data_IF_400685761408
#
_entry.id   IF_400685761408
#
_cell.length_a   1.000
_cell.length_b   1.000
_cell.length_c   1.000
_cell.angle_alpha   90.00
_cell.angle_beta   90.00
_cell.angle_gamma   90.00
#
_symmetry.space_group_name_H-M   'P 1'
#
loop_
_entity.id
_entity.type
_entity.pdbx_description
1 polymer ?
#
# COMPACT_ATOMS: atom_id res chain seq x y z
N UNK A 1 -48.32 47.00 -50.74
CA UNK A 1 -47.62 48.07 -51.62
C UNK A 1 -46.05 48.04 -51.53
N UNK A 2 -45.88 47.96 -53.02
CA UNK A 2 -44.83 48.69 -53.51
C UNK A 2 -43.50 48.29 -53.14
N UNK A 3 -42.54 48.26 -53.33
CA UNK A 3 -42.41 47.75 -55.14
C UNK A 3 -40.32 47.90 -55.15
N UNK A 4 -40.17 46.60 -55.62
CA UNK A 4 -39.27 46.91 -56.50
C UNK A 4 -37.60 46.71 -56.45
N UNK A 5 -36.81 46.39 -56.16
CA UNK A 5 -36.26 46.18 -57.46
C UNK A 5 -34.60 46.60 -58.21
N UNK A 6 -33.54 45.89 -58.17
CA UNK A 6 -32.89 45.57 -59.28
C UNK A 6 -31.62 46.59 -59.06
N UNK A 7 -30.34 46.18 -58.96
CA UNK A 7 -29.62 45.63 -60.64
C UNK A 7 -27.87 45.36 -59.95
N UNK A 8 -27.73 44.14 -60.42
CA UNK A 8 -26.12 43.82 -60.70
C UNK A 8 -25.15 44.97 -61.19
N UNK A 9 -24.18 44.89 -60.66
CA UNK A 9 -22.48 45.01 -61.70
C UNK A 9 -21.58 44.65 -60.86
N UNK A 10 -21.06 43.25 -61.31
CA UNK A 10 -19.31 42.52 -61.72
C UNK A 10 -18.58 43.77 -61.86
N UNK A 11 -17.93 43.20 -60.50
CA UNK A 11 -15.98 43.73 -60.82
C UNK A 11 -15.04 42.90 -60.01
N UNK A 12 -14.34 42.11 -60.53
CA UNK A 12 -13.02 41.22 -59.96
C UNK A 12 -11.70 42.10 -59.66
N UNK A 13 -11.28 41.90 -58.93
CA UNK A 13 -10.03 42.18 -58.53
C UNK A 13 -9.17 41.54 -57.60
N UNK A 14 -8.19 40.57 -57.86
CA UNK A 14 -7.99 40.02 -56.80
C UNK A 14 -6.69 40.15 -55.44
N UNK A 15 -6.29 40.52 -54.54
CA UNK A 15 -5.58 39.66 -53.58
C UNK A 15 -5.21 38.45 -52.96
N UNK A 16 -3.66 37.83 -53.57
CA UNK A 16 -3.72 37.21 -52.90
C UNK A 16 -3.12 37.45 -51.64
N UNK A 17 -3.38 36.94 -50.21
CA UNK A 17 -2.62 37.02 -49.24
C UNK A 17 -2.23 35.16 -48.31
N UNK A 18 -1.29 34.99 -48.75
CA UNK A 18 -1.16 33.61 -48.40
C UNK A 18 -1.49 33.36 -46.79
N UNK A 19 -2.09 32.25 -46.56
CA UNK A 19 -2.14 32.30 -45.09
C UNK A 19 -1.26 31.07 -45.08
N UNK A 20 -0.09 31.99 -43.99
CA UNK A 20 0.95 31.01 -43.01
C UNK A 20 -0.17 29.91 -42.53
N UNK A 21 0.03 28.78 -42.81
CA UNK A 21 -0.38 27.66 -41.72
C UNK A 21 1.14 27.97 -40.75
N UNK A 22 0.59 28.02 -39.44
CA UNK A 22 1.14 27.89 -38.36
C UNK A 22 0.70 26.47 -38.10
N UNK A 23 1.60 25.49 -38.80
CA UNK A 23 1.35 23.94 -38.36
C UNK A 23 2.15 23.98 -37.44
N UNK A 24 1.71 23.97 -35.79
CA UNK A 24 1.80 23.76 -34.42
C UNK A 24 2.27 22.39 -34.35
N UNK A 25 3.33 21.86 -35.03
CA UNK A 25 4.19 20.58 -34.59
C UNK A 25 4.25 20.38 -33.04
N UNK A 26 3.07 19.81 -32.61
CA UNK A 26 2.66 19.50 -30.85
C UNK A 26 3.54 18.23 -31.24
N UNK A 27 4.87 18.03 -30.61
CA UNK A 27 5.07 16.89 -30.56
C UNK A 27 4.43 16.49 -29.47
N UNK A 28 3.56 15.31 -29.73
CA UNK A 28 2.73 14.44 -28.62
C UNK A 28 4.03 13.54 -28.54
N UNK A 29 4.47 14.00 -27.13
CA UNK A 29 5.58 12.42 -26.40
C UNK A 29 4.59 11.26 -26.90
N UNK A 30 5.24 10.58 -27.54
CA UNK A 30 4.67 9.28 -27.94
C UNK A 30 4.97 8.41 -26.83
N UNK A 31 4.36 7.80 -25.96
CA UNK A 31 4.89 6.96 -25.20
C UNK A 31 5.29 5.82 -25.59
N UNK A 32 6.90 5.50 -25.57
CA UNK A 32 7.83 4.63 -26.05
C UNK A 32 7.63 2.81 -25.36
N UNK A 33 6.83 2.66 -26.43
CA UNK A 33 5.88 1.35 -26.29
C UNK A 33 6.94 0.40 -26.10
N UNK A 34 8.11 0.33 -26.45
CA UNK A 34 9.02 -0.81 -26.56
C UNK A 34 10.10 -0.72 -25.14
N UNK A 35 9.46 -1.32 -24.14
CA UNK A 35 10.00 -1.14 -22.89
C UNK A 35 11.10 -2.33 -22.30
N UNK A 36 11.65 -3.40 -24.01
CA UNK A 36 12.57 -4.37 -23.51
C UNK A 36 14.33 -4.04 -23.88
N UNK A 37 14.31 -4.76 -22.88
CA UNK A 37 15.74 -4.55 -22.29
C UNK A 37 16.05 -3.10 -21.11
N UNK A 38 15.16 -3.19 -20.73
CA UNK A 38 15.01 -2.03 -19.61
C UNK A 38 15.32 -2.30 -18.12
N UNK A 39 16.21 -2.02 -17.44
CA UNK A 39 16.38 -2.30 -15.79
C UNK A 39 15.42 -1.51 -15.01
N UNK A 40 14.81 -2.79 -13.88
CA UNK A 40 14.44 -2.45 -12.89
C UNK A 40 15.51 -3.32 -11.63
N UNK A 41 15.10 -2.38 -10.24
CA UNK A 41 16.24 -2.82 -9.52
C UNK A 41 14.68 -2.34 -8.69
N UNK A 42 14.69 -3.94 -7.61
CA UNK A 42 13.59 -4.09 -6.30
C UNK A 42 14.45 -4.41 -5.16
N UNK A 43 14.29 -3.19 -4.50
CA UNK A 43 14.55 -3.27 -3.05
C UNK A 43 14.02 -3.78 -1.67
N UNK A 44 13.12 -4.62 -2.14
CA UNK A 44 12.44 -5.11 -0.47
C UNK A 44 12.92 -5.36 0.53
N UNK A 45 12.42 -4.96 1.62
CA UNK A 45 13.03 -4.86 3.44
C UNK A 45 13.06 -6.43 3.71
N UNK A 46 12.83 -7.14 3.08
CA UNK A 46 13.13 -8.60 3.02
C UNK A 46 12.32 -9.38 1.90
N UNK A 47 13.40 -10.33 1.61
CA UNK A 47 12.30 -11.52 0.92
C UNK A 47 12.09 -12.57 1.35
N UNK A 48 11.46 -14.28 1.10
CA UNK A 48 11.57 -15.34 1.72
C UNK A 48 10.17 -14.65 2.76
N UNK A 49 9.06 -14.34 2.44
CA UNK A 49 7.67 -13.49 3.12
C UNK A 49 7.25 -13.79 2.14
N UNK A 50 5.71 -14.12 2.38
CA UNK A 50 4.64 -14.04 1.40
C UNK A 50 4.29 -12.84 0.83
N UNK A 51 3.97 -11.97 1.81
CA UNK A 51 4.26 -10.43 1.25
C UNK A 51 5.49 -10.28 0.10
N UNK A 52 6.46 -10.14 -0.03
CA UNK A 52 7.34 -10.00 -0.77
C UNK A 52 7.50 -10.54 -1.94
N UNK A 53 7.27 -11.81 -1.50
CA UNK A 53 7.51 -12.86 -2.56
C UNK A 53 6.46 -12.98 -3.71
N UNK A 54 4.63 -12.48 -3.08
CA UNK A 54 3.88 -12.28 -3.97
C UNK A 54 3.88 -10.77 -5.08
N UNK A 55 4.74 -9.80 -4.30
CA UNK A 55 5.10 -8.85 -5.60
C UNK A 55 6.10 -8.72 -6.23
N UNK A 56 7.16 -9.94 -5.80
CA UNK A 56 8.30 -10.19 -6.83
C UNK A 56 7.58 -10.88 -7.84
N UNK A 57 6.49 -12.32 -7.63
CA UNK A 57 6.29 -13.34 -8.55
C UNK A 57 5.57 -12.39 -9.53
N UNK A 58 4.77 -11.68 -9.07
CA UNK A 58 3.87 -10.12 -10.11
C UNK A 58 4.51 -9.94 -11.03
N UNK A 59 5.83 -8.67 -10.53
CA UNK A 59 6.30 -8.11 -11.19
C UNK A 59 7.89 -8.74 -12.11
N UNK A 60 7.69 -10.02 -11.59
CA UNK A 60 8.55 -11.27 -12.55
C UNK A 60 7.93 -11.44 -13.75
N UNK A 61 6.64 -11.89 -14.10
CA UNK A 61 5.74 -12.22 -14.91
C UNK A 61 5.51 -11.04 -15.90
N UNK A 62 5.29 -9.98 -15.31
CA UNK A 62 5.63 -8.39 -16.57
C UNK A 62 6.80 -8.37 -16.85
N UNK A 63 7.83 -8.57 -16.25
CA UNK A 63 9.32 -8.33 -17.26
C UNK A 63 9.47 -9.27 -17.75
N UNK A 64 8.81 -10.80 -17.57
CA UNK A 64 9.04 -11.61 -18.71
C UNK A 64 8.14 -11.64 -19.69
N UNK A 65 6.45 -10.91 -19.99
CA UNK A 65 5.97 -10.86 -20.76
C UNK A 65 6.86 -9.30 -21.73
N UNK A 66 7.36 -8.27 -21.25
CA UNK A 66 7.82 -7.53 -21.85
C UNK A 66 9.06 -7.19 -21.96
N UNK A 67 10.22 -8.22 -21.49
CA UNK A 67 11.55 -8.31 -22.17
C UNK A 67 12.02 -7.19 -21.37
N UNK A 68 12.28 -6.58 -19.78
CA UNK A 68 12.55 -5.92 -19.34
C UNK A 68 13.28 -6.37 -18.19
N UNK A 69 14.41 -6.23 -17.78
CA UNK A 69 14.77 -6.63 -16.55
C UNK A 69 14.65 -6.55 -14.87
N UNK A 70 14.48 -7.53 -13.75
CA UNK A 70 14.27 -6.87 -12.29
C UNK A 70 15.61 -7.87 -11.42
N UNK A 71 15.72 -6.86 -11.48
CA UNK A 71 17.53 -7.10 -10.23
C UNK A 71 17.07 -6.91 -8.27
N UNK A 72 16.33 -7.94 -7.69
CA UNK A 72 15.95 -8.08 -6.71
C UNK A 72 17.14 -8.04 -5.43
N UNK A 73 17.10 -6.67 -4.70
CA UNK A 73 18.31 -7.16 -3.87
C UNK A 73 17.28 -6.60 -2.33
N UNK A 74 17.82 -8.00 -1.89
CA UNK A 74 17.46 -8.71 -0.41
C UNK A 74 17.96 -7.66 0.44
N UNK A 75 17.21 -7.02 1.94
CA UNK A 75 17.76 -6.35 2.84
C UNK A 75 17.56 -7.23 4.02
N UNK A 76 16.86 -8.18 4.03
CA UNK A 76 17.31 -9.15 5.13
C UNK A 76 16.53 -8.63 6.84
N UNK A 77 15.40 -7.81 6.55
CA UNK A 77 15.61 -6.98 7.64
C UNK A 77 16.46 -5.90 8.16
N UNK A 78 17.61 -5.79 7.75
CA UNK A 78 18.35 -5.30 7.80
C UNK A 78 18.71 -3.43 7.24
N UNK A 79 18.14 -2.81 7.74
CA UNK A 79 17.68 -1.69 7.61
C UNK A 79 19.06 -0.40 7.04
N UNK A 80 20.09 -1.13 7.70
CA UNK A 80 21.42 -0.23 7.48
C UNK A 80 21.92 -0.62 6.04
N UNK A 81 21.91 -2.48 5.90
CA UNK A 81 22.18 -2.74 4.51
C UNK A 81 21.22 -2.55 3.06
N UNK A 82 19.81 -2.09 3.96
CA UNK A 82 19.00 -1.33 2.56
C UNK A 82 19.49 -0.30 2.41
N UNK A 83 19.89 0.72 2.98
CA UNK A 83 20.40 1.87 2.81
C UNK A 83 21.76 2.08 1.70
N UNK A 84 22.94 1.25 1.86
CA UNK A 84 23.47 0.70 1.12
C UNK A 84 23.18 -0.04 0.04
N UNK A 85 22.60 -0.71 -0.44
CA UNK A 85 21.46 -1.40 -1.20
C UNK A 85 21.13 -0.29 -2.46
N UNK A 86 20.11 0.70 -1.99
CA UNK A 86 19.70 1.57 -2.37
C UNK A 86 21.00 2.44 -2.68
N UNK A 87 21.86 3.26 -2.19
CA UNK A 87 22.80 3.67 -2.83
C UNK A 87 23.58 2.92 -3.71
N UNK A 88 23.69 1.85 -3.57
CA UNK A 88 24.54 1.09 -4.89
C UNK A 88 23.29 1.03 -6.69
N UNK A 89 22.22 0.34 -5.57
CA UNK A 89 21.29 0.27 -7.08
C UNK A 89 21.09 2.30 -7.73
N UNK A 90 20.98 3.41 -7.46
CA UNK A 90 21.11 4.48 -7.82
C UNK A 90 22.75 4.74 -8.80
N UNK A 91 23.45 4.17 -8.36
CA UNK A 91 24.69 4.41 -8.57
C UNK A 91 25.07 3.74 -10.04
N UNK A 92 23.98 2.81 -10.05
CA UNK A 92 23.73 1.71 -11.56
C UNK A 92 22.79 2.60 -12.44
N UNK A 93 21.95 3.51 -12.26
CA UNK A 93 21.18 4.14 -13.45
C UNK A 93 20.02 3.46 -13.88
N UNK A 94 19.29 2.65 -12.85
CA UNK A 94 18.56 1.70 -13.13
C UNK A 94 16.81 2.64 -14.30
N UNK A 95 16.30 2.46 -14.94
CA UNK A 95 15.53 3.18 -15.14
C UNK A 95 13.80 3.17 -14.30
N UNK A 96 14.14 1.79 -13.37
CA UNK A 96 13.12 2.26 -12.18
C UNK A 96 13.67 1.56 -11.20
N UNK A 97 13.24 2.08 -9.86
CA UNK A 97 13.88 1.69 -8.55
C UNK A 97 12.44 1.37 -7.96
N UNK A 98 12.27 0.23 -7.09
CA UNK A 98 11.49 -0.09 -6.66
C UNK A 98 11.78 -0.15 -5.35
N UNK A 99 11.32 0.33 -4.64
CA UNK A 99 11.25 0.51 -2.93
C UNK A 99 10.74 0.51 -1.84
N UNK A 100 10.17 -0.49 -0.97
CA UNK A 100 9.82 -1.03 0.08
C UNK A 100 10.26 -0.62 1.78
N UNK A 101 9.67 0.46 1.95
CA UNK A 101 10.07 1.48 2.87
C UNK A 101 9.96 0.79 4.71
N UNK A 102 11.39 0.98 5.03
CA UNK A 102 10.70 0.17 6.17
C UNK A 102 10.72 1.23 7.67
N UNK A 103 11.02 2.72 7.39
CA UNK A 103 10.00 3.76 7.99
C UNK A 103 10.22 5.07 6.82
N UNK A 104 9.20 6.04 7.59
CA UNK A 104 8.51 7.28 7.06
C UNK A 104 9.83 7.87 6.46
N UNK A 105 11.25 7.82 7.49
CA UNK A 105 12.21 8.48 7.42
C UNK A 105 13.70 7.69 6.74
N UNK A 106 13.56 6.59 7.12
CA UNK A 106 15.20 6.21 6.77
C UNK A 106 15.69 6.28 5.28
N UNK A 107 15.00 6.06 4.23
CA UNK A 107 15.18 6.30 2.32
C UNK A 107 14.79 7.40 1.67
N UNK A 108 14.33 8.55 2.62
CA UNK A 108 14.32 9.47 2.04
C UNK A 108 14.95 10.56 1.07
N UNK A 109 16.52 10.29 1.97
CA UNK A 109 17.17 10.92 1.18
C UNK A 109 18.13 10.23 -0.12
N UNK A 110 17.74 8.73 -0.41
CA UNK A 110 18.29 8.25 -1.40
C UNK A 110 16.83 7.97 -2.49
N UNK A 111 16.03 8.36 -1.98
CA UNK A 111 14.52 8.42 -2.66
C UNK A 111 14.70 10.28 -3.20
N UNK A 112 15.27 11.28 -2.71
CA UNK A 112 15.69 12.42 -3.25
C UNK A 112 16.57 12.30 -4.35
N UNK A 113 17.57 11.75 -3.76
CA UNK A 113 18.77 11.36 -4.40
C UNK A 113 18.51 10.76 -6.37
N UNK A 114 17.86 9.54 -6.41
CA UNK A 114 17.43 8.90 -7.70
C UNK A 114 16.40 9.85 -8.08
N UNK A 115 15.30 10.54 -7.74
CA UNK A 115 14.63 11.02 -8.34
C UNK A 115 15.45 12.31 -8.85
N UNK A 116 16.27 13.25 -8.87
CA UNK A 116 17.40 14.45 -9.18
C UNK A 116 17.98 13.72 -10.04
N UNK A 117 18.52 12.73 -10.13
CA UNK A 117 19.16 11.74 -11.26
C UNK A 117 18.24 11.66 -12.44
N UNK A 118 16.93 11.41 -11.92
CA UNK A 118 16.81 11.09 -12.92
C UNK A 118 15.67 9.90 -13.35
N UNK A 119 16.69 8.99 -12.09
CA UNK A 119 15.73 7.61 -11.76
C UNK A 119 14.17 7.45 -11.45
N UNK A 120 13.61 7.04 -11.74
CA UNK A 120 12.48 7.13 -11.81
C UNK A 120 11.96 6.11 -10.30
N UNK A 121 11.42 6.70 -8.75
CA UNK A 121 11.15 5.28 -8.16
C UNK A 121 9.58 5.32 -7.77
N UNK A 122 9.48 4.03 -8.02
CA UNK A 122 7.92 3.62 -7.41
C UNK A 122 7.91 3.31 -6.27
N UNK A 123 7.40 3.75 -5.05
CA UNK A 123 7.72 3.16 -3.30
C UNK A 123 6.15 2.20 -3.33
N UNK A 124 6.51 0.51 -2.85
CA UNK A 124 5.65 -0.18 -2.51
C UNK A 124 4.99 -0.24 -1.46
N UNK A 125 4.18 0.03 -0.80
CA UNK A 125 3.50 -0.60 0.04
C UNK A 125 3.25 0.22 1.45
N UNK A 126 4.28 0.78 1.74
CA UNK A 126 5.01 2.06 2.84
C UNK A 126 5.69 2.89 2.09
N UNK A 127 4.91 4.30 2.27
CA UNK A 127 5.48 5.31 1.80
C UNK A 127 6.28 6.15 2.65
N UNK A 128 7.62 6.84 2.25
CA UNK A 128 8.56 7.38 2.98
C UNK A 128 7.67 8.93 3.10
N UNK A 129 8.11 10.01 3.74
CA UNK A 129 7.89 11.00 3.86
C UNK A 129 8.35 12.17 2.80
N UNK A 130 9.17 11.38 1.63
CA UNK A 130 9.83 11.84 0.92
C UNK A 130 9.14 11.27 -0.47
N UNK A 131 8.25 12.39 -1.45
CA UNK A 131 7.40 12.18 -2.89
C UNK A 131 8.47 11.39 -3.51
N UNK A 132 7.98 10.42 -4.69
CA UNK A 132 8.55 9.79 -5.59
C UNK A 132 7.91 9.93 -6.95
N UNK A 133 8.03 9.36 -7.98
CA UNK A 133 7.53 9.59 -8.93
C UNK A 133 6.22 8.53 -8.83
N UNK A 134 5.72 7.63 -8.45
CA UNK A 134 4.72 7.00 -8.46
C UNK A 134 5.08 6.06 -6.85
N UNK A 135 3.50 5.53 -6.60
CA UNK A 135 3.19 4.23 -5.46
C UNK A 135 2.07 3.76 -5.53
N UNK A 136 2.55 2.05 -5.06
CA UNK A 136 1.57 1.46 -5.43
C UNK A 136 0.94 1.00 -3.79
N UNK A 137 0.49 0.82 -3.57
CA UNK A 137 0.25 0.26 -1.64
C UNK A 137 -1.41 0.31 -1.01
N UNK A 138 -1.92 -0.15 -0.45
CA UNK A 138 -3.09 0.34 0.47
C UNK A 138 -3.22 1.41 1.16
N UNK A 139 -4.32 1.99 1.13
CA UNK A 139 -4.98 3.09 2.40
C UNK A 139 -5.06 2.96 3.46
N UNK A 140 -3.90 2.92 3.84
CA UNK A 140 -3.65 3.12 5.55
C UNK A 140 -4.41 3.25 6.39
N UNK A 141 -5.03 5.31 6.20
CA UNK A 141 -5.89 6.07 6.86
C UNK A 141 -7.07 5.58 6.76
N UNK A 142 -7.88 4.69 5.63
CA UNK A 142 -9.17 4.33 5.62
C UNK A 142 -9.50 2.73 6.32
N UNK A 143 -7.95 1.59 6.33
CA UNK A 143 -8.00 0.72 6.95
C UNK A 143 -8.22 0.89 8.34
N UNK A 144 -7.16 2.03 9.15
CA UNK A 144 -7.15 2.23 10.16
C UNK A 144 -8.73 2.59 10.68
N UNK A 145 -9.22 3.66 10.06
CA UNK A 145 -10.58 4.21 10.29
C UNK A 145 -11.55 2.86 10.18
N UNK A 146 -11.22 2.14 9.68
CA UNK A 146 -12.85 1.16 9.16
C UNK A 146 -12.45 -0.28 10.56
N UNK A 147 -11.45 -0.76 10.58
CA UNK A 147 -10.73 -1.32 11.86
C UNK A 147 -11.54 -0.74 12.93
N UNK A 148 -10.86 0.60 13.43
CA UNK A 148 -11.52 1.01 14.99
C UNK A 148 -13.19 1.05 14.64
N UNK A 149 -13.73 1.53 13.39
CA UNK A 149 -15.28 1.83 13.47
C UNK A 149 -16.09 0.43 13.52
N UNK A 150 -15.42 -0.79 13.39
CA UNK A 150 -16.06 -1.82 13.35
C UNK A 150 -15.44 -1.81 15.13
N UNK A 151 -14.34 -1.77 15.81
CA UNK A 151 -14.01 -2.20 17.50
C UNK A 151 -14.90 -1.72 18.08
N UNK A 152 -15.21 -0.39 17.99
CA UNK A 152 -16.20 0.49 18.15
C UNK A 152 -17.50 -0.19 18.42
N UNK A 153 -18.29 -0.84 16.63
CA UNK A 153 -19.64 -1.42 17.19
C UNK A 153 -19.47 -2.54 17.86
N UNK A 154 -18.87 -3.60 17.92
CA UNK A 154 -17.88 -4.79 18.41
C UNK A 154 -17.98 -4.87 19.89
N UNK A 155 -17.17 -3.52 20.52
CA UNK A 155 -16.67 -3.27 21.98
C UNK A 155 -17.18 -2.37 22.51
N UNK A 156 -17.99 -1.30 21.93
CA UNK A 156 -18.66 0.31 22.37
C UNK A 156 -19.89 0.09 23.01
N UNK A 157 -20.56 0.94 23.17
CA UNK A 157 -21.98 0.91 23.35
C UNK A 157 -22.63 0.26 23.27
N UNK A 158 -23.45 -0.56 24.49
CA UNK A 158 -24.43 -1.49 24.24
C UNK A 158 -24.16 -3.19 23.56
N UNK A 159 -22.74 -3.00 23.23
CA UNK A 159 -22.29 -4.31 23.03
C UNK A 159 -22.09 -5.23 24.17
N UNK A 160 -22.13 -4.63 25.83
CA UNK A 160 -21.90 -5.75 26.41
C UNK A 160 -20.97 -5.83 26.93
N UNK A 161 -19.68 -5.45 26.13
CA UNK A 161 -18.12 -5.43 26.61
C UNK A 161 -17.86 -4.65 26.99
N UNK A 162 -16.08 -4.53 27.70
CA UNK A 162 -15.40 -3.41 28.24
C UNK A 162 -15.31 -2.13 27.73
N UNK A 163 -15.18 -2.48 26.35
CA UNK A 163 -14.24 -1.41 25.34
C UNK A 163 -12.64 -1.19 25.81
N UNK A 164 -12.65 -1.83 26.14
CA UNK A 164 -10.82 -1.92 26.30
C UNK A 164 -10.20 -2.78 25.23
N UNK A 165 -9.34 -1.98 24.17
CA UNK A 165 -8.58 -2.45 23.57
C UNK A 165 -7.30 -2.52 23.24
N UNK A 166 -6.39 -3.46 22.84
CA UNK A 166 -5.00 -3.11 22.82
C UNK A 166 -4.41 -3.36 21.15
N UNK A 167 -3.49 -2.33 20.68
CA UNK A 167 -3.25 -1.80 19.73
C UNK A 167 -1.68 -2.42 19.59
N UNK A 168 -1.41 -3.04 18.53
CA UNK A 168 0.24 -4.05 18.39
C UNK A 168 0.77 -3.60 17.06
N UNK A 169 1.25 -2.41 17.07
CA UNK A 169 1.67 -2.09 15.50
C UNK A 169 3.46 -2.36 15.39
N UNK A 170 3.54 -3.09 14.38
CA UNK A 170 5.05 -3.07 13.91
C UNK A 170 6.26 -2.31 14.15
N UNK A 171 6.63 -1.33 13.36
CA UNK A 171 7.20 -0.53 14.42
C UNK A 171 6.61 1.20 14.24
N UNK A 172 6.55 1.84 15.31
CA UNK A 172 6.08 2.94 15.81
C UNK A 172 6.53 3.44 14.33
N UNK A 173 7.62 4.09 13.52
CA UNK A 173 7.40 4.95 12.61
C UNK A 173 7.75 4.27 11.52
N UNK A 174 7.14 3.27 11.12
CA UNK A 174 6.47 2.77 9.99
C UNK A 174 5.50 3.47 9.23
N UNK A 175 5.36 3.21 7.96
CA UNK A 175 4.16 4.21 7.33
C UNK A 175 2.87 4.06 8.02
N UNK A 176 2.51 2.91 7.62
CA UNK A 176 1.18 2.19 8.03
C UNK A 176 0.69 1.93 9.68
N UNK A 177 2.19 1.91 10.49
CA UNK A 177 1.82 2.08 11.97
C UNK A 177 1.22 3.77 12.04
N UNK A 178 2.46 4.65 11.93
CA UNK A 178 1.59 6.07 12.39
C UNK A 178 0.24 6.39 11.39
N UNK A 179 0.08 6.67 10.52
CA UNK A 179 -1.21 6.15 9.57
C UNK A 179 -2.43 5.40 10.00
N UNK A 180 -2.34 4.06 10.57
CA UNK A 180 -3.39 3.39 10.98
C UNK A 180 -3.66 4.15 12.33
N UNK A 181 -2.80 4.31 12.96
CA UNK A 181 -3.03 4.70 14.66
C UNK A 181 -3.28 6.24 15.04
N UNK A 182 -3.47 6.85 13.48
CA UNK A 182 -3.82 8.14 14.11
C UNK A 182 -5.57 7.99 13.42
N UNK A 183 -5.30 7.37 12.78
CA UNK A 183 -7.00 7.09 12.22
C UNK A 183 -7.69 6.38 12.96
N UNK A 184 -7.15 5.48 13.52
CA UNK A 184 -7.87 4.73 14.74
C UNK A 184 -7.91 5.36 16.16
N UNK A 185 -7.01 6.16 16.12
CA UNK A 185 -7.18 7.33 17.46
C UNK A 185 -8.52 8.65 16.98
N UNK A 186 -8.81 9.25 16.35
CA UNK A 186 -9.48 9.76 15.94
C UNK A 186 -11.40 9.15 15.63
N UNK A 187 -11.26 7.69 15.70
CA UNK A 187 -12.34 6.95 15.74
C UNK A 187 -12.46 7.06 17.31
N UNK A 188 -11.71 6.34 17.73
CA UNK A 188 -11.76 6.46 19.73
C UNK A 188 -12.23 7.37 20.19
N UNK A 189 -11.34 8.55 19.80
CA UNK A 189 -11.22 9.82 20.64
C UNK A 189 -13.03 10.67 20.38
N UNK A 190 -13.81 10.36 20.00
CA UNK A 190 -14.91 10.13 19.81
C UNK A 190 -15.90 8.92 20.41
N UNK A 191 -15.66 8.35 20.86
CA UNK A 191 -15.93 7.39 21.37
C UNK A 191 -15.68 7.19 23.15
N UNK A 192 -16.00 7.56 24.09
CA UNK A 192 -15.76 7.90 25.46
C UNK A 192 -15.33 6.35 26.28
N UNK A 193 -16.39 5.70 25.71
CA UNK A 193 -16.69 4.49 26.39
C UNK A 193 -15.35 3.13 25.66
N UNK A 194 -14.76 3.56 24.58
CA UNK A 194 -13.40 2.80 24.34
C UNK A 194 -12.34 3.18 24.92
N UNK A 195 -11.90 2.67 25.22
CA UNK A 195 -10.64 2.65 26.44
C UNK A 195 -9.45 2.32 25.48
N UNK A 196 -8.06 2.47 24.93
CA UNK A 196 -6.73 2.10 24.37
C UNK A 196 -5.92 1.85 26.04
N UNK A 197 -5.77 0.82 26.38
CA UNK A 197 -5.25 0.33 27.27
C UNK A 197 -3.82 -0.42 26.84
N UNK A 198 -3.54 -0.54 25.79
CA UNK A 198 -2.01 -0.65 25.58
C UNK A 198 -1.54 -0.26 23.66
N UNK A 199 -0.70 -0.06 23.92
CA UNK A 199 -0.05 0.80 22.25
C UNK A 199 1.51 0.63 22.12
N UNK A 200 1.97 -0.78 21.64
CA UNK A 200 3.32 -1.25 22.20
C UNK A 200 3.82 -1.99 21.06
N UNK A 201 4.83 -1.50 20.36
CA UNK A 201 5.29 -2.47 19.12
C UNK A 201 6.08 -3.80 19.09
N UNK A 202 5.28 -4.35 18.39
CA UNK A 202 6.12 -5.65 18.15
C UNK A 202 7.63 -5.71 17.65
N UNK A 203 8.05 -4.82 16.66
CA UNK A 203 8.86 -4.87 15.53
C UNK A 203 8.60 -6.04 14.66
N UNK A 204 7.63 -6.16 14.68
CA UNK A 204 6.95 -7.21 13.62
C UNK A 204 7.42 -8.40 13.60
N UNK A 205 7.76 -8.97 14.75
CA UNK A 205 7.72 -10.17 15.86
C UNK A 205 6.36 -11.42 15.96
N UNK A 206 6.09 -12.50 15.73
CA UNK A 206 4.93 -12.86 16.36
C UNK A 206 5.20 -12.97 17.92
N UNK A 207 6.52 -13.50 18.18
CA UNK A 207 6.68 -13.73 19.94
C UNK A 207 6.77 -12.63 20.41
N UNK A 208 6.75 -11.77 20.47
CA UNK A 208 6.95 -10.28 20.84
C UNK A 208 5.64 -9.71 20.81
N UNK A 209 5.14 -10.33 19.90
CA UNK A 209 3.37 -9.91 19.96
C UNK A 209 2.82 -10.17 20.88
N UNK A 210 3.22 -11.82 21.05
CA UNK A 210 2.48 -12.95 22.16
C UNK A 210 2.88 -12.65 23.22
N UNK A 211 3.91 -12.67 23.29
CA UNK A 211 4.42 -11.47 25.04
C UNK A 211 3.66 -10.57 25.52
N UNK A 212 3.65 -9.68 24.50
CA UNK A 212 2.53 -8.25 24.67
C UNK A 212 1.52 -8.27 25.14
N UNK A 213 0.57 -9.46 24.16
CA UNK A 213 -0.57 -9.71 24.62
C UNK A 213 -1.13 -10.62 25.80
N UNK A 214 0.00 -11.26 26.45
CA UNK A 214 -0.51 -12.33 27.18
C UNK A 214 -0.05 -11.58 28.65
N UNK A 215 0.30 -10.49 28.26
CA UNK A 215 1.14 -9.27 29.38
C UNK A 215 -0.63 -8.80 29.78
N UNK A 216 -0.69 -8.04 28.70
CA UNK A 216 -1.91 -7.16 28.20
C UNK A 216 -3.51 -8.09 28.91
N UNK A 217 -3.37 -9.28 28.56
CA UNK A 217 -4.43 -9.93 29.27
C UNK A 217 -4.49 -10.25 30.60
N UNK A 218 -3.21 -10.74 31.22
CA UNK A 218 -2.71 -10.34 32.31
C UNK A 218 -3.38 -9.02 33.70
N UNK A 219 -3.60 -7.89 32.59
CA UNK A 219 -3.73 -7.06 33.36
C UNK A 219 -5.10 -6.45 33.27
N UNK A 220 -5.48 -6.65 31.90
CA UNK A 220 -6.59 -6.59 31.63
C UNK A 220 -7.70 -8.31 31.05
N UNK A 221 -8.42 -8.36 32.36
CA UNK A 221 -8.96 -10.10 31.53
C UNK A 221 -9.70 -9.58 30.83
N UNK A 222 -10.46 -8.22 31.00
CA UNK A 222 -11.72 -8.00 30.56
C UNK A 222 -11.40 -7.34 29.01
N UNK A 223 -10.29 -7.60 28.49
CA UNK A 223 -9.88 -7.18 27.29
C UNK A 223 -10.93 -7.49 25.94
N UNK A 224 -11.34 -6.45 25.24
CA UNK A 224 -12.43 -6.46 24.42
C UNK A 224 -11.42 -7.15 23.12
N UNK A 225 -11.09 -6.35 22.33
CA UNK A 225 -10.48 -6.62 21.36
C UNK A 225 -8.87 -5.91 21.25
N UNK A 226 -7.98 -6.39 20.17
CA UNK A 226 -6.71 -6.18 19.51
C UNK A 226 -6.62 -5.79 18.29
N UNK A 227 -6.13 -4.78 17.77
CA UNK A 227 -5.96 -4.83 16.29
C UNK A 227 -3.93 -4.37 16.54
N UNK A 228 -3.57 -5.22 15.21
CA UNK A 228 -2.38 -5.62 15.03
C UNK A 228 -2.22 -5.07 13.41
N UNK A 229 -0.96 -4.44 13.37
CA UNK A 229 -1.01 -3.95 12.08
C UNK A 229 -0.62 -4.91 10.39
N UNK A 230 -0.20 -6.28 10.75
CA UNK A 230 0.28 -6.81 10.05
C UNK A 230 -0.28 -8.67 10.28
N UNK A 231 -0.94 -9.76 9.70
CA UNK A 231 -1.48 -10.27 10.23
C UNK A 231 -0.39 -11.27 10.78
N UNK A 232 1.19 -11.48 10.06
CA UNK A 232 1.92 -12.22 10.57
C UNK A 232 2.40 -12.08 11.92
N UNK A 233 2.35 -11.17 12.25
CA UNK A 233 3.01 -10.59 14.13
C UNK A 233 1.55 -11.29 14.56
N UNK A 234 0.57 -10.67 14.15
CA UNK A 234 -0.81 -10.43 14.77
C UNK A 234 -1.17 -12.28 15.21
N UNK A 235 -0.96 -13.09 14.10
CA UNK A 235 -0.64 -14.23 14.98
C UNK A 235 -0.34 -14.50 15.66
N UNK A 236 0.61 -14.22 16.56
CA UNK A 236 1.08 -13.82 17.62
C UNK A 236 0.01 -13.77 18.77
N UNK A 237 -0.42 -12.45 18.68
CA UNK A 237 -1.43 -12.25 19.71
C UNK A 237 -2.52 -12.85 19.14
N UNK A 238 -2.60 -13.33 18.57
CA UNK A 238 -4.15 -14.21 18.11
C UNK A 238 -3.89 -15.77 19.00
N UNK A 239 -2.71 -16.26 19.20
CA UNK A 239 -1.97 -17.22 19.80
C UNK A 239 -2.36 -17.06 20.80
N UNK A 240 -1.67 -16.34 21.76
CA UNK A 240 -1.49 -15.60 23.02
C UNK A 240 -3.17 -15.99 23.48
N UNK A 241 -4.17 -15.02 23.11
CA UNK A 241 -5.71 -15.14 23.04
C UNK A 241 -6.12 -16.73 23.66
N UNK A 242 -5.63 -17.50 22.63
CA UNK A 242 -6.50 -18.49 22.27
C UNK A 242 -5.69 -19.74 23.92
N UNK A 243 -4.58 -19.34 23.67
CA UNK A 243 -3.44 -19.94 25.20
C UNK A 243 -4.36 -19.26 26.32
N UNK A 244 -5.31 -18.28 26.22
CA UNK A 244 -5.35 -18.04 27.43
C UNK A 244 -6.94 -18.19 27.55
N UNK A 245 -7.63 -19.26 26.31
CA UNK A 245 -9.00 -19.51 26.66
C UNK A 245 -10.00 -18.70 26.37
N UNK A 246 -9.90 -17.71 25.42
CA UNK A 246 -10.29 -16.50 25.65
C UNK A 246 -10.92 -16.36 23.68
N UNK A 247 -10.92 -16.99 22.73
CA UNK A 247 -10.68 -16.97 21.52
C UNK A 247 -12.39 -16.78 21.18
N UNK A 248 -12.82 -16.61 22.16
CA UNK A 248 -14.60 -16.33 21.74
C UNK A 248 -15.09 -15.14 23.09
N UNK A 249 -14.09 -14.62 23.67
CA UNK A 249 -14.44 -13.44 24.00
C UNK A 249 -13.81 -12.17 23.77
N UNK A 250 -12.38 -12.00 23.14
CA UNK A 250 -11.58 -11.19 22.67
C UNK A 250 -11.46 -11.30 21.30
N UNK A 251 -11.63 -10.30 20.40
CA UNK A 251 -11.80 -9.80 19.02
C UNK A 251 -10.03 -9.58 18.61
N UNK A 252 -9.72 -10.10 17.59
CA UNK A 252 -8.22 -9.95 16.92
C UNK A 252 -8.41 -9.45 15.58
N UNK A 253 -8.29 -8.19 15.47
CA UNK A 253 -8.13 -7.50 14.05
C UNK A 253 -6.87 -7.59 13.44
N UNK A 254 -6.36 -7.48 12.31
CA UNK A 254 -5.37 -7.34 11.84
C UNK A 254 -5.55 -6.95 10.22
N UNK A 255 -4.50 -6.25 9.76
CA UNK A 255 -4.45 -6.04 7.93
C UNK A 255 -3.09 -6.86 7.61
N UNK A 256 -3.39 -7.14 6.62
CA UNK A 256 -2.23 -8.22 5.79
C UNK A 256 -2.28 -8.08 4.15
N UNK A 257 -1.03 -9.25 3.84
CA UNK A 257 -1.63 -9.33 2.35
C UNK A 257 -2.63 -10.85 2.01
N UNK A 258 -2.78 -11.09 3.25
CA UNK A 258 -4.28 -12.45 2.98
C UNK A 258 -3.98 -13.40 2.11
N UNK A 259 -2.68 -13.58 2.54
CA UNK A 259 -2.24 -15.25 1.93
C UNK A 259 -3.17 -16.42 2.34
N UNK A 260 -2.98 -17.77 2.12
CA UNK A 260 -3.55 -18.84 2.37
C UNK A 260 -3.25 -19.31 4.08
N UNK A 261 -2.38 -18.89 4.93
CA UNK A 261 -1.88 -19.16 5.79
C UNK A 261 -2.35 -17.75 6.83
N UNK A 262 -3.05 -16.58 6.36
CA UNK A 262 -3.93 -15.75 6.70
C UNK A 262 -4.99 -16.46 6.88
N UNK A 263 -5.41 -16.69 5.56
CA UNK A 263 -7.04 -17.51 6.12
C UNK A 263 -7.01 -18.45 7.02
N UNK A 264 -6.33 -19.40 6.79
CA UNK A 264 -5.90 -20.75 7.94
C UNK A 264 -6.19 -19.97 9.16
N UNK A 265 -5.33 -18.65 9.63
CA UNK A 265 -5.30 -17.95 10.96
C UNK A 265 -6.94 -17.84 11.10
N UNK A 266 -7.65 -17.09 10.00
CA UNK A 266 -8.94 -16.89 10.47
C UNK A 266 -9.70 -18.11 10.76
N UNK A 267 -9.87 -18.90 9.65
CA UNK A 267 -10.78 -20.26 10.01
C UNK A 267 -10.63 -20.85 11.22
N UNK A 268 -9.39 -21.01 11.96
CA UNK A 268 -9.38 -21.66 13.43
C UNK A 268 -8.96 -20.29 13.92
N UNK A 269 -9.80 -19.37 13.89
CA UNK A 269 -10.09 -18.41 15.55
C UNK A 269 -9.08 -17.59 15.35
N UNK A 270 -8.02 -17.89 15.22
CA UNK A 270 -6.47 -16.79 15.59
C UNK A 270 -6.78 -15.50 15.36
N UNK A 271 -7.25 -15.07 14.09
CA UNK A 271 -7.52 -14.09 13.55
C UNK A 271 -9.02 -13.85 13.39
N UNK A 272 -9.47 -12.61 14.03
CA UNK A 272 -11.27 -12.82 14.03
C UNK A 272 -11.61 -12.09 12.53
N UNK A 273 -11.24 -10.91 12.06
CA UNK A 273 -10.82 -10.19 11.02
C UNK A 273 -9.68 -9.69 10.63
N UNK A 274 -9.61 -9.77 9.20
CA UNK A 274 -8.43 -9.36 8.53
C UNK A 274 -8.77 -7.96 7.53
N UNK A 275 -8.22 -7.33 7.52
CA UNK A 275 -8.48 -6.19 6.08
C UNK A 275 -7.32 -6.83 5.14
N UNK A 276 -7.51 -7.75 4.34
CA UNK A 276 -6.23 -7.86 3.40
C UNK A 276 -6.27 -6.84 1.98
N UNK A 277 -5.21 -6.20 2.02
CA UNK A 277 -4.50 -5.46 0.95
C UNK A 277 -4.05 -6.36 -0.02
N UNK A 278 -4.25 -7.55 -0.51
CA UNK A 278 -4.15 -8.49 -1.34
C UNK A 278 -2.95 -8.43 -1.71
N UNK A 279 -1.62 -9.13 -1.42
CA UNK A 279 -0.64 -8.88 -1.94
C UNK A 279 -0.08 -8.87 -3.22
N UNK A 280 -0.66 -10.66 -3.62
CA UNK A 280 -0.72 -10.88 -5.38
C UNK A 280 -1.10 -9.85 -6.26
N UNK A 281 -2.31 -9.46 -6.23
CA UNK A 281 -3.07 -7.68 -6.62
C UNK A 281 -2.49 -6.38 -7.17
N UNK A 282 -1.49 -6.98 -5.11
CA UNK A 282 -0.62 -5.10 -4.87
C UNK A 282 0.55 -5.81 -5.96
N UNK A 283 1.12 -6.98 -6.52
CA UNK A 283 2.10 -7.59 -6.83
C UNK A 283 1.97 -7.08 -8.73
N UNK A 284 0.43 -7.23 -9.04
CA UNK A 284 0.00 -6.88 -10.21
C UNK A 284 -0.16 -5.41 -10.99
N UNK A 285 -0.21 -4.85 -9.87
CA UNK A 285 -0.79 -3.48 -9.92
C UNK A 285 0.94 -2.82 -9.92
N UNK A 286 1.81 -2.93 -8.90
CA UNK A 286 3.50 -2.30 -9.31
C UNK A 286 3.95 -3.08 -10.35
N UNK A 287 3.56 -4.13 -10.91
CA UNK A 287 4.10 -4.39 -12.37
C UNK A 287 3.77 -3.83 -13.50
N UNK A 288 1.90 -3.38 -13.23
CA UNK A 288 1.59 -2.52 -14.20
C UNK A 288 2.12 -0.83 -14.10
N UNK A 289 2.76 -0.57 -13.15
CA UNK A 289 3.10 0.63 -12.61
C UNK A 289 4.54 0.82 -13.32
N UNK A 290 4.95 -0.43 -13.07
CA UNK A 290 6.67 -0.43 -13.59
C UNK A 290 6.21 0.26 -15.19
N UNK A 291 5.74 -1.35 -15.91
CA UNK A 291 5.38 -0.75 -17.15
C UNK A 291 5.17 0.04 -17.62
N UNK A 292 4.42 1.22 -16.89
CA UNK A 292 3.88 2.81 -17.22
C UNK A 292 4.61 3.70 -17.12
N UNK A 293 5.45 3.79 -16.05
CA UNK A 293 6.90 4.60 -16.05
C UNK A 293 7.93 3.98 -17.20
N UNK A 294 8.54 2.96 -16.99
CA UNK A 294 9.14 2.69 -18.55
C UNK A 294 9.22 3.21 -19.83
N UNK A 295 7.57 3.23 -19.99
CA UNK A 295 7.17 3.83 -21.70
C UNK A 295 6.99 5.04 -21.33
N UNK A 296 7.53 6.09 -19.77
CA UNK A 296 7.64 7.23 -19.68
C UNK A 296 6.47 8.14 -18.84
N UNK A 297 5.21 7.45 -18.58
CA UNK A 297 4.19 8.34 -17.72
C UNK A 297 4.62 8.97 -16.06
N UNK A 298 3.87 10.32 -16.20
CA UNK A 298 4.45 10.89 -15.68
C UNK A 298 2.60 11.61 -15.35
N UNK A 299 2.47 11.95 -14.21
CA UNK A 299 1.20 12.83 -13.33
C UNK A 299 1.62 14.31 -14.49
N UNK A 300 0.59 15.04 -14.93
CA UNK A 300 0.83 15.86 -15.66
C UNK A 300 0.64 17.74 -15.01
N UNK A 301 0.12 17.28 -14.08
CA UNK A 301 0.50 18.42 -12.58
C UNK A 301 2.17 18.22 -11.85
N UNK A 302 3.11 16.90 -12.40
CA UNK A 302 3.91 16.76 -11.81
C UNK A 302 3.52 15.89 -10.05
N UNK A 303 2.39 15.84 -9.95
CA UNK A 303 2.52 14.63 -8.60
C UNK A 303 2.76 13.78 -8.93
N UNK A 304 2.41 12.68 -7.78
CA UNK A 304 3.07 11.38 -7.60
C UNK A 304 1.84 10.52 -8.24
N UNK A 305 2.00 9.40 -9.08
CA UNK A 305 1.25 8.38 -9.61
C UNK A 305 0.80 7.66 -8.41
N UNK A 306 -0.82 6.93 -8.48
CA UNK A 306 -0.86 6.61 -7.27
C UNK A 306 -1.93 5.68 -7.29
N UNK A 307 -1.65 4.38 -7.26
CA UNK A 307 -2.19 3.10 -7.27
C UNK A 307 -2.92 2.45 -6.01
N UNK A 308 -4.11 2.68 -5.81
CA UNK A 308 -4.43 2.18 -4.56
C UNK A 308 -5.28 0.57 -4.60
N UNK A 309 -4.17 -0.29 -3.68
CA UNK A 309 -4.69 -1.95 -4.08
C UNK A 309 -6.74 -2.36 -3.51
N UNK A 310 -7.55 -2.59 -4.44
CA UNK A 310 -8.43 -3.01 -4.18
C UNK A 310 -8.13 -3.78 -1.97
N UNK A 311 -8.76 -3.46 -0.93
CA UNK A 311 -8.80 -3.78 0.29
C UNK A 311 -10.65 -5.12 -0.18
N UNK A 312 -9.80 -6.43 0.73
CA UNK A 312 -10.61 -7.06 1.03
C UNK A 312 -10.69 -7.68 2.45
N UNK A 313 -12.03 -8.16 2.80
CA UNK A 313 -12.30 -8.47 4.42
C UNK A 313 -12.27 -9.71 4.62
N UNK A 314 -11.36 -10.28 4.93
CA UNK A 314 -11.95 -11.71 5.72
C UNK A 314 -12.09 -11.88 6.94
N UNK A 315 -13.42 -12.86 7.02
CA UNK A 315 -13.93 -12.82 8.43
C UNK A 315 -14.09 -13.95 9.19
N UNK A 316 -13.89 -14.52 10.31
CA UNK A 316 -14.00 -15.73 10.96
C UNK A 316 -15.73 -16.05 11.24
N UNK A 317 -15.79 -17.49 11.04
CA UNK A 317 -16.94 -18.00 11.20
C UNK A 317 -18.35 -18.07 10.06
N UNK A 318 -19.34 -17.63 10.17
CA UNK A 318 -20.27 -17.93 9.12
C UNK A 318 -19.97 -16.45 7.94
N UNK A 319 -19.18 -15.79 8.41
CA UNK A 319 -18.58 -14.74 7.18
C UNK A 319 -17.59 -15.23 6.47
N UNK A 320 -17.03 -16.39 6.77
CA UNK A 320 -15.49 -16.97 6.45
C UNK A 320 -15.79 -16.86 4.46
N UNK A 321 -14.53 -16.35 4.00
CA UNK A 321 -15.06 -17.18 2.48
C UNK A 321 -13.27 -17.44 2.21
N UNK A 322 -12.26 -18.51 1.89
CA UNK A 322 -11.36 -18.67 1.29
C UNK A 322 -10.87 -17.94 0.47
N UNK A 323 -11.91 -17.58 -0.85
CA UNK A 323 -11.62 -17.14 -2.19
C UNK A 323 -11.36 -15.96 -1.90
N UNK A 324 -11.06 -15.46 -0.64
CA UNK A 324 -10.61 -14.02 -0.55
C UNK A 324 -9.01 -13.69 -0.51
N UNK A 325 -8.68 -15.53 0.43
CA UNK A 325 -6.92 -15.41 -0.25
C UNK A 325 -7.01 -16.00 -1.31
N UNK A 326 -5.16 -15.18 -1.55
CA UNK A 326 -4.30 -15.79 -2.31
C UNK A 326 -3.48 -16.97 -2.08
N UNK A 327 -3.20 -18.04 -3.00
CA UNK A 327 -2.55 -19.41 -2.51
C UNK A 327 -0.94 -18.35 -3.28
N UNK A 328 0.24 -18.92 -2.56
CA UNK A 328 1.80 -19.47 -2.72
C UNK A 328 1.92 -19.66 -3.20
#
# INVERSE_FOLDING_TARGET
MNGLASRLRTMAAGALMGACALVGTGAGAHADTNIAGKKVIFVPIAMGISLTEGWARRMREHADIYGYTIDIRDAAFNTGAMAELLAKAISEKPDVLVVHNPTVQLLSRQIKQAESEGIKVLQINLQSNQPSTAFVGANWERIGREIAEDIVKECGAGSGKSGKVAIIPGQLTAADSVIMNDAAFKVFEAHDEIEVVSNQASDWEPEKARQITATVLQQHPDLCAIFGHWDVHTMGAGNAVKDAGKSDEVLVYATGGGDDVTCKAVEDKILHRVWSYDADGQGRDAGTMIDLLLQGAAAADGSMLVAESPMKIVKAGDGYDASLCWKM
#
